data_IF_996188423967
#
_entry.id   IF_996188423967
#
_cell.length_a   1.000
_cell.length_b   1.000
_cell.length_c   1.000
_cell.angle_alpha   90.00
_cell.angle_beta   90.00
_cell.angle_gamma   90.00
#
_symmetry.space_group_name_H-M   'P 1'
#
loop_
_entity.id
_entity.type
_entity.pdbx_description
1 polymer ?
#
# COMPACT_ATOMS: atom_id res chain seq x y z
N UNK A 1 -5.46 18.68 -16.80
CA UNK A 1 -6.09 19.63 -16.58
C UNK A 1 -4.71 20.17 -15.87
N UNK A 2 -4.46 21.48 -16.09
CA UNK A 2 -3.61 22.16 -15.67
C UNK A 2 -3.36 22.49 -13.88
N UNK A 3 -1.62 22.69 -13.54
CA UNK A 3 -1.43 22.83 -12.13
C UNK A 3 -2.49 24.21 -11.58
N UNK A 4 -2.54 25.47 -12.45
CA UNK A 4 -3.74 26.53 -12.52
C UNK A 4 -4.58 26.28 -12.46
N UNK A 5 -5.33 25.70 -13.41
CA UNK A 5 -6.92 25.18 -12.93
C UNK A 5 -7.24 24.41 -11.71
N UNK A 6 -6.14 23.20 -11.67
CA UNK A 6 -6.43 22.84 -10.22
C UNK A 6 -6.70 23.73 -8.96
N UNK A 7 -5.54 24.39 -9.08
CA UNK A 7 -5.06 25.25 -7.75
C UNK A 7 -6.05 26.75 -7.49
N UNK A 8 -7.03 27.29 -8.56
CA UNK A 8 -8.00 27.97 -9.09
C UNK A 8 -9.12 27.58 -8.43
N UNK A 9 -9.16 25.90 -8.31
CA UNK A 9 -9.97 25.55 -7.67
C UNK A 9 -10.13 24.86 -5.90
N UNK A 10 -9.23 25.52 -5.76
CA UNK A 10 -8.82 25.44 -3.90
C UNK A 10 -9.48 26.37 -3.00
N UNK A 11 -10.76 26.28 -2.56
CA UNK A 11 -11.07 27.12 -1.46
C UNK A 11 -10.21 27.91 -1.03
N UNK A 12 -10.64 29.31 -0.73
CA UNK A 12 -9.45 30.62 -0.31
C UNK A 12 -9.26 29.93 1.33
N UNK A 13 -10.18 29.35 2.00
CA UNK A 13 -10.20 29.01 3.59
C UNK A 13 -9.66 27.43 3.63
N UNK A 14 -9.71 26.87 2.64
CA UNK A 14 -8.94 25.75 2.79
C UNK A 14 -7.22 25.48 3.58
N UNK A 15 -7.40 25.41 4.68
CA UNK A 15 -5.82 25.33 5.53
C UNK A 15 -5.23 24.22 4.48
N UNK A 16 -5.82 23.10 4.54
CA UNK A 16 -5.45 21.67 3.71
C UNK A 16 -5.71 20.99 2.39
N UNK A 17 -5.04 20.63 1.92
CA UNK A 17 -5.13 20.17 0.64
C UNK A 17 -4.60 19.14 0.22
N UNK A 18 -5.55 17.88 0.03
CA UNK A 18 -5.64 16.84 -0.33
C UNK A 18 -5.28 16.32 -1.55
N UNK A 19 -4.58 15.85 -2.47
CA UNK A 19 -4.65 15.52 -3.48
C UNK A 19 -5.23 14.11 -3.52
N UNK A 20 -5.88 13.91 -4.27
CA UNK A 20 -6.31 12.58 -4.61
C UNK A 20 -6.50 11.85 -5.98
N UNK A 21 -6.01 10.93 -6.26
CA UNK A 21 -6.08 10.05 -7.75
C UNK A 21 -5.18 8.47 -7.68
N UNK A 22 -5.46 8.13 -8.62
CA UNK A 22 -5.01 6.50 -8.61
C UNK A 22 -3.42 6.85 -9.22
N UNK A 23 -3.03 7.99 -9.50
CA UNK A 23 -1.61 7.29 -9.86
C UNK A 23 -1.27 9.10 -9.81
N UNK A 24 -1.25 10.07 -8.39
CA UNK A 24 -0.84 11.25 -8.24
C UNK A 24 0.32 11.91 -8.71
N UNK A 25 1.70 11.10 -8.88
CA UNK A 25 2.63 11.39 -9.68
C UNK A 25 2.81 10.98 -11.09
N UNK A 26 1.77 10.48 -11.59
CA UNK A 26 1.45 10.64 -13.30
C UNK A 26 1.08 12.26 -13.55
N UNK A 27 0.83 12.89 -13.07
CA UNK A 27 0.61 14.07 -13.17
C UNK A 27 1.40 15.29 -13.81
N UNK A 28 1.87 15.48 -15.22
CA UNK A 28 2.96 15.93 -15.09
C UNK A 28 3.63 17.46 -14.60
N UNK A 29 2.14 17.99 -14.20
CA UNK A 29 3.08 19.05 -13.47
C UNK A 29 2.47 19.33 -11.86
N UNK A 30 2.58 17.72 -11.19
CA UNK A 30 2.04 17.32 -10.13
C UNK A 30 3.36 18.07 -8.62
N UNK A 31 4.19 18.46 -9.47
CA UNK A 31 5.47 19.26 -8.75
C UNK A 31 4.93 20.67 -8.63
N UNK A 32 4.54 21.00 -9.99
CA UNK A 32 4.36 22.94 -9.58
C UNK A 32 2.81 22.77 -8.83
N UNK A 33 2.23 22.07 -8.95
CA UNK A 33 1.09 22.12 -8.19
C UNK A 33 1.66 22.16 -6.36
N UNK A 34 1.75 21.11 -6.64
CA UNK A 34 2.43 20.91 -4.69
C UNK A 34 3.15 22.38 -4.34
N UNK A 35 4.21 23.17 -4.88
CA UNK A 35 5.25 24.05 -5.31
C UNK A 35 3.47 25.16 -4.86
N UNK A 36 2.64 25.39 -5.21
CA UNK A 36 1.82 26.10 -5.53
C UNK A 36 0.63 26.05 -4.20
N UNK A 37 0.63 25.41 -4.05
CA UNK A 37 -0.31 24.66 -2.15
C UNK A 37 0.66 24.97 -1.85
N UNK A 38 1.55 24.44 -1.36
CA UNK A 38 2.50 25.12 -0.18
C UNK A 38 3.25 26.79 0.00
N UNK A 39 3.29 26.96 -1.21
CA UNK A 39 4.20 28.23 -1.39
C UNK A 39 2.28 29.18 -0.90
N UNK A 40 1.29 29.27 -1.11
CA UNK A 40 -0.04 29.92 -0.36
C UNK A 40 -0.23 29.45 1.14
N UNK A 41 0.99 28.64 2.05
CA UNK A 41 1.37 28.68 3.26
C UNK A 41 -0.12 27.51 3.67
N UNK A 42 -0.62 26.95 2.68
CA UNK A 42 -1.71 25.34 2.75
C UNK A 42 -0.33 24.29 2.90
N UNK A 43 -1.47 23.53 4.31
CA UNK A 43 -0.64 21.90 4.29
C UNK A 43 -1.01 21.13 3.29
N UNK A 44 -0.11 20.31 2.53
CA UNK A 44 -0.34 19.36 1.39
C UNK A 44 -0.58 17.97 1.98
N UNK A 45 -1.32 17.25 1.33
CA UNK A 45 -1.59 15.79 1.81
C UNK A 45 -1.95 14.89 0.65
N UNK A 46 -1.11 13.80 0.26
CA UNK A 46 -1.00 13.05 -0.55
C UNK A 46 -1.46 11.12 -0.41
N UNK A 47 -1.94 11.17 -1.51
CA UNK A 47 -2.03 9.27 -1.31
C UNK A 47 -0.40 8.80 -1.37
N UNK A 48 -0.80 7.31 -1.45
CA UNK A 48 0.75 6.55 -1.93
C UNK A 48 0.95 7.42 -2.82
N UNK A 49 2.11 7.08 -3.26
CA UNK A 49 3.25 7.83 -4.38
C UNK A 49 4.18 6.62 -5.01
N UNK A 50 4.61 6.81 -6.29
CA UNK A 50 5.08 5.91 -6.87
C UNK A 50 6.15 6.06 -6.84
N UNK A 51 7.41 4.98 -6.38
CA UNK A 51 8.71 5.10 -6.13
C UNK A 51 9.42 5.73 -7.44
N UNK A 52 9.17 4.92 -8.25
CA UNK A 52 9.25 5.31 -9.37
C UNK A 52 9.66 6.43 -10.70
N UNK A 53 8.96 7.55 -9.56
CA UNK A 53 8.52 8.92 -10.11
C UNK A 53 8.73 9.84 -9.18
N UNK A 54 8.95 9.41 -7.87
CA UNK A 54 9.73 10.41 -7.13
C UNK A 54 11.00 11.33 -7.47
N UNK A 55 10.40 12.75 -6.98
CA UNK A 55 11.95 13.49 -7.50
C UNK A 55 12.43 14.07 -6.32
N UNK A 56 13.48 14.02 -5.74
CA UNK A 56 13.74 15.43 -4.33
C UNK A 56 13.21 16.21 -4.27
N UNK A 57 13.01 17.14 -5.62
CA UNK A 57 12.22 18.53 -5.12
C UNK A 57 10.96 18.16 -5.04
N UNK A 58 10.02 16.85 -5.49
CA UNK A 58 8.82 16.94 -5.14
C UNK A 58 8.62 16.38 -3.57
N UNK A 59 9.92 15.87 -3.30
CA UNK A 59 9.31 14.86 -1.65
C UNK A 59 10.05 16.56 -0.78
N UNK A 60 10.69 16.96 -0.82
CA UNK A 60 11.15 18.48 -0.39
C UNK A 60 9.82 19.23 -0.41
N UNK A 61 9.10 19.33 -1.19
CA UNK A 61 7.71 20.46 -1.48
C UNK A 61 6.88 19.78 -0.52
N UNK A 62 6.84 18.34 -0.63
CA UNK A 62 5.91 17.61 0.30
C UNK A 62 6.48 17.98 1.98
N UNK A 63 7.59 17.89 1.95
CA UNK A 63 8.43 17.85 3.38
C UNK A 63 7.97 19.64 4.20
N UNK A 64 8.14 20.11 3.51
CA UNK A 64 7.54 21.75 3.64
C UNK A 64 6.53 22.10 3.98
N UNK A 65 5.38 21.44 2.83
CA UNK A 65 3.72 21.38 3.33
C UNK A 65 3.64 20.53 4.82
N UNK A 66 4.36 20.48 5.39
CA UNK A 66 3.94 19.53 6.92
C UNK A 66 3.73 17.89 6.22
N UNK A 67 4.35 17.33 5.52
CA UNK A 67 3.85 15.99 5.15
C UNK A 67 5.45 15.46 6.07
N UNK A 68 4.96 14.47 6.81
CA UNK A 68 5.82 13.71 7.67
C UNK A 68 6.25 12.49 7.06
N UNK A 69 5.09 11.87 6.82
CA UNK A 69 5.32 10.40 6.14
C UNK A 69 5.38 10.28 4.36
N UNK A 70 6.19 9.67 4.12
CA UNK A 70 6.39 9.42 2.71
C UNK A 70 5.71 7.69 2.70
N UNK A 71 4.53 7.96 1.98
CA UNK A 71 4.02 6.34 1.55
C UNK A 71 4.20 6.11 -0.43
N UNK A 72 4.53 5.22 -0.16
CA UNK A 72 4.68 3.84 -1.48
C UNK A 72 4.45 2.99 -1.39
N UNK A 73 4.32 2.34 -2.20
CA UNK A 73 4.05 0.57 -2.57
C UNK A 73 5.21 -0.08 -3.60
N UNK A 74 5.36 -1.23 -3.06
CA UNK A 74 6.07 -2.37 -3.67
C UNK A 74 5.37 -3.48 -4.33
N UNK A 75 4.37 -3.57 -3.78
CA UNK A 75 3.08 -4.35 -4.26
C UNK A 75 3.95 -5.83 -3.72
N UNK A 76 4.96 -6.42 -4.57
CA UNK A 76 5.44 -7.74 -4.76
C UNK A 76 6.55 -8.28 -3.30
N UNK A 77 6.90 -8.64 -2.31
CA UNK A 77 7.04 -8.81 -1.28
C UNK A 77 9.14 -9.20 -2.16
N UNK A 78 8.70 -9.42 -3.38
CA UNK A 78 10.43 -9.66 -3.82
C UNK A 78 10.70 -9.10 -5.01
N UNK A 79 11.59 -9.10 -5.12
CA UNK A 79 11.95 -8.47 -6.82
C UNK A 79 11.56 -8.99 -7.73
N UNK A 80 11.11 -10.27 -7.63
CA UNK A 80 11.32 -11.38 -8.82
C UNK A 80 9.22 -11.47 -8.62
N UNK A 81 8.64 -11.38 -7.36
CA UNK A 81 7.20 -10.94 -7.75
C UNK A 81 6.86 -9.75 -8.12
N UNK A 82 7.46 -8.67 -7.71
CA UNK A 82 7.11 -7.17 -8.42
C UNK A 82 7.50 -7.38 -10.12
N UNK A 83 8.80 -7.95 -10.44
CA UNK A 83 8.45 -8.48 -12.20
C UNK A 83 7.35 -9.30 -12.77
N UNK A 84 7.04 -10.36 -12.74
CA UNK A 84 6.24 -10.94 -12.55
C UNK A 84 4.70 -10.48 -12.44
N UNK A 85 4.47 -9.91 -12.12
CA UNK A 85 2.90 -9.15 -11.44
C UNK A 85 3.36 -8.02 -12.18
N UNK A 86 4.45 -7.28 -13.32
CA UNK A 86 4.20 -6.56 -14.30
C UNK A 86 4.41 -4.60 -13.80
N UNK A 87 5.23 -5.11 -12.07
CA UNK A 87 5.33 -3.63 -11.87
C UNK A 87 7.20 -3.46 -12.31
N UNK A 88 6.81 -2.13 -12.17
CA UNK A 88 8.32 -1.69 -12.70
C UNK A 88 9.17 -0.61 -11.37
N UNK A 89 8.60 -0.74 -10.53
CA UNK A 89 9.13 -0.86 -8.99
C UNK A 89 10.28 -1.76 -8.72
N UNK A 90 11.42 -1.01 -8.68
CA UNK A 90 12.87 -1.80 -8.22
C UNK A 90 13.31 -1.40 -6.75
N UNK A 91 14.17 -2.44 -5.99
CA UNK A 91 14.73 -1.97 -5.30
C UNK A 91 15.50 -0.71 -4.93
N UNK A 92 16.27 -0.59 -6.05
CA UNK A 92 17.20 0.56 -5.88
C UNK A 92 15.64 2.25 -6.42
N UNK A 93 14.82 1.83 -6.91
CA UNK A 93 13.45 3.10 -6.73
C UNK A 93 13.76 3.39 -5.09
N UNK A 94 13.46 2.29 -4.52
CA UNK A 94 13.07 2.39 -2.85
C UNK A 94 13.67 2.39 -2.06
N UNK A 95 15.57 2.46 -2.20
CA UNK A 95 16.70 2.82 -1.93
C UNK A 95 16.54 4.39 -2.12
N UNK A 96 16.26 4.89 -3.57
CA UNK A 96 15.99 6.42 -3.50
C UNK A 96 14.75 6.85 -3.17
N UNK A 97 13.79 5.99 -2.78
CA UNK A 97 12.80 7.14 -2.05
C UNK A 97 13.16 7.17 -0.41
N UNK A 98 13.78 5.72 0.31
CA UNK A 98 14.17 6.14 1.54
C UNK A 98 15.19 7.10 1.58
N UNK A 99 16.30 7.00 0.72
CA UNK A 99 17.24 8.36 0.74
C UNK A 99 16.38 9.85 0.69
N UNK A 100 15.36 10.42 -0.02
CA UNK A 100 14.91 11.23 -0.48
C UNK A 100 14.31 11.70 0.88
N UNK A 101 13.43 10.41 1.61
CA UNK A 101 12.94 10.54 2.50
C UNK A 101 13.84 11.48 4.23
N UNK A 102 14.78 10.59 4.27
CA UNK A 102 16.06 11.00 5.24
C UNK A 102 16.23 12.39 4.85
N UNK A 103 16.43 12.98 3.56
CA UNK A 103 17.77 13.88 2.77
C UNK A 103 16.44 15.37 2.95
N UNK A 104 14.88 14.92 2.69
CA UNK A 104 14.00 15.83 3.01
C UNK A 104 13.49 15.99 4.83
N UNK A 105 14.00 15.18 5.65
CA UNK A 105 13.93 15.29 7.18
C UNK A 105 12.79 14.93 7.28
N UNK A 106 12.06 13.77 6.50
CA UNK A 106 10.74 13.48 7.07
C UNK A 106 10.85 12.13 8.34
N UNK A 107 10.00 11.96 8.52
CA UNK A 107 10.15 10.73 9.73
C UNK A 107 10.86 9.09 9.42
N UNK A 108 9.38 9.45 8.71
CA UNK A 108 9.16 8.03 8.17
C UNK A 108 9.37 7.32 6.73
N UNK A 109 9.30 6.21 6.19
CA UNK A 109 9.10 5.61 4.80
C UNK A 109 8.02 4.14 5.18
N UNK A 110 6.83 4.87 4.41
CA UNK A 110 5.71 3.46 4.43
C UNK A 110 5.85 3.16 3.45
N UNK A 111 5.28 1.87 3.12
CA UNK A 111 5.80 0.97 2.55
C UNK A 111 4.41 0.09 2.23
N UNK A 112 3.53 -0.05 1.68
CA UNK A 112 2.25 -1.30 0.68
C UNK A 112 2.71 -2.34 0.44
N UNK A 113 2.83 -3.37 0.83
CA UNK A 113 3.19 -4.77 0.18
C UNK A 113 2.16 -5.45 0.34
N UNK A 114 2.01 -6.91 -0.27
CA UNK A 114 1.25 -7.76 -0.71
C UNK A 114 1.70 -9.11 -0.45
N UNK A 115 1.06 -10.18 0.07
CA UNK A 115 1.90 -11.34 0.41
C UNK A 115 0.68 -12.55 -0.03
N UNK A 116 1.20 -13.57 -0.17
CA UNK A 116 0.06 -14.44 -0.92
C UNK A 116 -0.21 -14.70 -2.11
N UNK A 117 0.98 -14.11 -3.16
CA UNK A 117 0.90 -13.80 -4.36
C UNK A 117 1.12 -15.39 -5.20
N UNK A 118 0.25 -16.00 -6.03
CA UNK A 118 0.30 -16.97 -6.57
C UNK A 118 2.00 -17.28 -7.19
N UNK A 119 2.75 -18.80 -6.46
CA UNK A 119 3.92 -19.51 -6.27
C UNK A 119 5.55 -17.69 -5.88
N UNK A 120 4.11 -17.23 -4.77
CA UNK A 120 5.35 -16.88 -3.96
C UNK A 120 6.00 -17.93 -2.80
N UNK A 121 7.20 -17.96 -2.92
CA UNK A 121 8.06 -19.01 -1.70
C UNK A 121 8.42 -17.90 -0.54
N UNK A 122 8.99 -19.46 0.50
CA UNK A 122 9.64 -18.54 1.61
C UNK A 122 11.21 -17.62 1.60
N UNK A 123 11.49 -17.85 0.28
CA UNK A 123 12.47 -16.96 0.06
C UNK A 123 12.10 -15.91 -0.61
N UNK A 124 11.27 -15.37 -1.07
CA UNK A 124 10.72 -14.00 -1.51
C UNK A 124 10.44 -13.45 0.03
N UNK A 125 9.90 -13.90 0.76
CA UNK A 125 9.62 -13.54 2.22
C UNK A 125 10.72 -13.16 3.11
N UNK A 126 12.02 -13.89 2.93
CA UNK A 126 13.17 -14.02 3.71
C UNK A 126 14.05 -12.72 2.47
N UNK A 127 13.87 -12.50 1.15
CA UNK A 127 14.16 -11.52 0.58
C UNK A 127 13.62 -9.97 1.01
N UNK A 128 12.39 -10.13 1.41
CA UNK A 128 11.45 -9.11 1.80
C UNK A 128 11.92 -8.15 3.36
N UNK A 129 12.48 -9.78 4.20
CA UNK A 129 13.03 -8.92 5.68
C UNK A 129 14.54 -8.48 5.09
N UNK A 130 15.14 -9.56 4.34
CA UNK A 130 16.37 -8.56 4.30
C UNK A 130 16.57 -7.38 3.75
N UNK A 131 15.72 -6.82 2.33
CA UNK A 131 15.62 -5.46 2.16
C UNK A 131 15.13 -4.60 2.75
N UNK A 132 13.77 -5.39 3.51
CA UNK A 132 13.65 -4.64 4.67
C UNK A 132 14.30 -3.65 5.72
N UNK A 133 15.35 -4.27 6.31
CA UNK A 133 16.06 -4.09 7.19
C UNK A 133 17.13 -3.28 7.00
N UNK A 134 17.40 -3.55 5.05
CA UNK A 134 18.31 -2.51 4.34
C UNK A 134 17.90 -0.94 4.31
N UNK A 135 16.44 -0.89 3.90
CA UNK A 135 15.66 0.56 4.15
C UNK A 135 15.88 1.12 5.23
N UNK A 136 15.66 0.30 6.55
CA UNK A 136 15.50 0.32 8.09
C UNK A 136 16.32 1.10 8.36
N UNK A 137 17.94 0.82 7.59
CA UNK A 137 18.80 1.50 7.99
C UNK A 137 19.34 2.88 7.24
N UNK A 138 18.37 2.72 6.18
CA UNK A 138 18.41 4.26 5.56
C UNK A 138 17.70 5.40 6.44
N UNK A 139 15.80 5.01 6.67
CA UNK A 139 15.03 5.70 7.42
C UNK A 139 14.56 4.78 8.48
N UNK A 140 13.26 5.35 9.21
CA UNK A 140 12.61 4.63 9.92
C UNK A 140 11.36 4.25 9.22
N UNK A 141 11.08 2.46 8.84
CA UNK A 141 10.43 2.07 8.22
C UNK A 141 8.95 1.48 8.95
N UNK A 142 7.53 1.83 8.03
CA UNK A 142 6.83 1.29 8.41
C UNK A 142 5.87 0.44 7.13
N UNK A 143 6.27 -0.70 7.70
CA UNK A 143 5.25 -2.11 6.57
C UNK A 143 3.99 -2.15 6.98
N UNK A 144 3.00 -1.85 6.11
CA UNK A 144 1.48 -2.44 5.83
C UNK A 144 1.53 -3.35 4.66
N UNK A 145 1.00 -4.96 5.30
CA UNK A 145 1.01 -5.68 4.74
C UNK A 145 -0.69 -6.65 4.43
N UNK A 146 -0.99 -6.51 3.54
CA UNK A 146 -2.22 -7.26 3.06
C UNK A 146 -1.64 -8.72 2.41
N UNK A 147 -3.01 -9.37 2.76
CA UNK A 147 -2.89 -10.76 1.93
C UNK A 147 -3.20 -10.18 0.39
N UNK A 148 -2.77 -11.16 -0.22
CA UNK A 148 -3.27 -10.76 -1.83
C UNK A 148 -4.70 -11.28 -2.22
N UNK A 149 -5.76 -10.64 -2.64
CA UNK A 149 -7.24 -10.96 -2.91
C UNK A 149 -7.30 -10.55 -4.23
N UNK A 150 -7.59 -11.63 -5.01
CA UNK A 150 -8.01 -11.54 -6.50
C UNK A 150 -9.35 -10.71 -6.88
N UNK A 151 -9.62 -9.94 -8.07
CA UNK A 151 -10.24 -9.04 -7.94
C UNK A 151 -10.84 -10.01 -9.76
N UNK A 152 -12.39 -9.75 -10.13
CA UNK A 152 -12.96 -10.17 -11.14
C UNK A 152 -12.39 -9.10 -12.21
N UNK A 153 -12.20 -9.34 -13.33
CA UNK A 153 -11.69 -8.36 -14.68
C UNK A 153 -10.42 -7.85 -14.25
N UNK A 154 -9.26 -8.61 -13.62
CA UNK A 154 -7.68 -8.26 -13.58
C UNK A 154 -7.44 -9.23 -14.30
N UNK A 155 -6.06 -9.38 -15.00
CA UNK A 155 -5.49 -10.42 -14.84
C UNK A 155 -4.95 -11.76 -14.14
N UNK A 156 -4.97 -11.57 -13.12
CA UNK A 156 -4.84 -12.32 -11.81
C UNK A 156 -6.31 -12.84 -10.97
N UNK A 157 -7.75 -12.58 -11.83
CA UNK A 157 -9.05 -12.77 -11.16
C UNK A 157 -9.15 -14.30 -11.13
N UNK A 158 -8.33 -15.37 -11.39
CA UNK A 158 -8.96 -16.68 -11.24
C UNK A 158 -8.01 -17.32 -10.28
N UNK A 159 -7.10 -16.39 -9.73
CA UNK A 159 -5.93 -16.71 -8.78
C UNK A 159 -6.01 -17.09 -7.32
N UNK A 160 -5.94 -18.30 -6.94
CA UNK A 160 -6.63 -18.89 -5.67
C UNK A 160 -6.31 -18.29 -4.63
N UNK A 161 -7.07 -18.06 -3.18
CA UNK A 161 -6.67 -17.26 -2.04
C UNK A 161 -5.57 -18.46 -1.50
N UNK A 162 -4.97 -18.06 -0.88
CA UNK A 162 -3.66 -18.70 -0.16
C UNK A 162 -4.10 -19.18 1.52
N UNK A 163 -4.13 -20.33 1.49
CA UNK A 163 -4.61 -20.96 3.15
C UNK A 163 -4.08 -19.74 4.19
N UNK A 164 -5.13 -19.59 5.18
CA UNK A 164 -5.29 -18.69 6.35
C UNK A 164 -3.79 -18.88 6.91
N UNK A 165 -3.51 -20.58 7.16
CA UNK A 165 -2.58 -20.71 7.68
C UNK A 165 -1.28 -20.57 7.09
N UNK A 166 -0.97 -20.47 5.98
CA UNK A 166 0.19 -19.84 4.99
C UNK A 166 0.24 -18.94 5.66
N UNK A 167 -0.48 -17.93 5.18
CA UNK A 167 -0.28 -16.32 5.19
C UNK A 167 0.02 -16.26 6.68
N UNK A 168 -0.31 -16.67 7.62
CA UNK A 168 -0.18 -16.10 9.02
C UNK A 168 1.14 -16.93 9.76
N UNK A 169 1.65 -17.82 8.77
CA UNK A 169 3.04 -18.86 9.32
C UNK A 169 4.02 -17.73 8.32
N UNK A 170 3.86 -17.37 7.57
CA UNK A 170 4.66 -16.14 6.38
C UNK A 170 4.61 -14.80 7.45
N UNK A 171 3.64 -14.29 7.73
CA UNK A 171 3.36 -13.33 8.92
C UNK A 171 4.18 -13.08 9.77
N UNK A 172 4.18 -14.09 10.48
CA UNK A 172 4.64 -14.47 11.63
C UNK A 172 6.42 -14.26 11.21
N UNK A 173 6.78 -15.21 10.14
CA UNK A 173 8.30 -15.36 10.06
C UNK A 173 8.30 -13.49 9.53
N UNK A 174 7.99 -12.88 9.34
CA UNK A 174 8.12 -11.32 9.05
C UNK A 174 8.04 -10.48 9.89
N UNK A 175 7.01 -10.42 11.15
CA UNK A 175 7.56 -10.15 12.76
C UNK A 175 8.39 -9.91 13.07
N UNK A 176 8.78 -11.97 13.12
CA UNK A 176 10.63 -12.25 14.11
C UNK A 176 11.50 -11.73 13.24
N UNK A 177 11.60 -11.83 11.91
CA UNK A 177 12.76 -11.21 11.44
C UNK A 177 13.13 -9.97 11.19
N UNK A 178 11.78 -9.00 11.64
CA UNK A 178 11.86 -7.36 11.71
C UNK A 178 11.59 -6.80 12.85
N UNK A 179 11.32 -7.60 14.12
CA UNK A 179 11.44 -7.12 15.43
C UNK A 179 12.14 -5.92 15.95
N UNK A 180 11.70 -4.94 16.13
CA UNK A 180 12.78 -4.15 16.70
C UNK A 180 13.48 -3.25 15.96
N UNK A 181 12.99 -3.78 14.50
CA UNK A 181 13.41 -2.60 13.61
C UNK A 181 12.81 -2.22 12.56
N UNK A 182 11.92 -2.58 12.41
CA UNK A 182 10.62 -2.10 11.47
C UNK A 182 9.22 -2.40 12.11
N UNK A 183 8.37 -1.44 11.98
CA UNK A 183 6.97 -1.44 11.97
C UNK A 183 5.88 -2.21 11.16
N UNK A 184 5.77 -3.54 11.30
CA UNK A 184 4.90 -4.06 10.85
C UNK A 184 3.51 -4.16 11.18
N UNK A 185 2.52 -3.99 10.31
CA UNK A 185 1.07 -4.01 10.42
C UNK A 185 0.54 -4.84 9.22
N UNK A 186 0.25 -5.90 9.57
CA UNK A 186 -0.98 -6.64 8.64
C UNK A 186 -2.21 -6.49 8.83
N UNK A 187 -2.66 -6.85 7.83
CA UNK A 187 -3.92 -6.78 8.06
C UNK A 187 -4.28 -8.61 7.99
N UNK A 188 -5.70 -8.71 8.53
CA UNK A 188 -6.04 -9.80 9.08
C UNK A 188 -6.16 -11.26 7.42
N UNK A 189 -5.71 -11.87 7.89
CA UNK A 189 -5.86 -13.06 6.67
C UNK A 189 -7.34 -13.61 6.49
N UNK A 190 -7.68 -13.83 7.88
CA UNK A 190 -8.77 -14.18 7.66
C UNK A 190 -10.52 -13.37 7.58
N UNK A 191 -10.23 -12.05 7.35
CA UNK A 191 -11.15 -10.82 6.67
C UNK A 191 -10.23 -10.75 5.41
N UNK A 192 -9.19 -10.95 5.16
CA UNK A 192 -8.86 -10.82 3.45
C UNK A 192 -9.48 -12.48 2.52
N UNK A 193 -9.74 -13.23 3.24
CA UNK A 193 -10.06 -14.29 2.78
C UNK A 193 -11.91 -14.09 2.82
N UNK A 194 -12.15 -13.52 3.65
CA UNK A 194 -13.50 -13.62 3.56
C UNK A 194 -13.79 -11.97 2.54
N UNK A 195 -12.96 -11.43 2.14
CA UNK A 195 -12.89 -10.40 0.96
C UNK A 195 -12.75 -11.15 -0.29
N UNK A 196 -11.89 -11.83 -0.53
CA UNK A 196 -11.79 -12.79 -1.51
C UNK A 196 -13.06 -13.30 -1.93
N UNK A 197 -13.50 -14.47 -1.10
CA UNK A 197 -15.32 -15.13 -1.46
C UNK A 197 -16.18 -13.50 -1.55
N UNK A 198 -16.01 -12.76 -1.45
CA UNK A 198 -16.92 -11.79 -1.75
C UNK A 198 -16.63 -11.29 -3.28
N UNK A 199 -15.33 -11.00 -3.23
CA UNK A 199 -14.76 -10.73 -4.49
C UNK A 199 -14.86 -11.94 -5.59
N UNK A 200 -15.37 -12.65 -5.72
CA UNK A 200 -15.24 -13.88 -6.10
C UNK A 200 -17.03 -14.28 -6.40
N UNK A 201 -17.39 -13.68 -5.66
CA UNK A 201 -19.12 -14.64 -5.55
C UNK A 201 -19.94 -13.52 -6.25
N UNK A 202 -21.05 -14.10 -6.58
CA UNK A 202 -22.32 -13.34 -7.06
C UNK A 202 -23.04 -12.59 -5.96
N UNK A 203 -24.45 -12.85 -6.38
CA UNK A 203 -25.76 -12.59 -5.86
C UNK A 203 -25.78 -13.75 -4.36
N UNK A 204 -25.29 -14.71 -4.64
CA UNK A 204 -25.68 -15.38 -3.04
C UNK A 204 -23.96 -15.27 -2.24
N UNK A 205 -23.07 -14.86 -2.34
CA UNK A 205 -22.47 -14.39 -1.65
C UNK A 205 -22.96 -12.83 -0.61
N UNK A 206 -23.35 -12.30 -1.97
CA UNK A 206 -24.11 -11.52 -0.91
C UNK A 206 -25.37 -11.82 -0.23
N UNK A 207 -26.25 -12.62 -0.36
CA UNK A 207 -27.45 -13.25 0.66
C UNK A 207 -26.47 -13.66 1.83
N UNK A 208 -25.50 -14.73 1.83
CA UNK A 208 -24.26 -15.38 2.54
C UNK A 208 -24.11 -13.93 3.73
N UNK A 209 -23.74 -12.51 3.06
CA UNK A 209 -23.02 -11.56 4.28
C UNK A 209 -24.38 -10.94 4.86
N UNK A 210 -25.47 -11.29 4.60
CA UNK A 210 -26.40 -10.72 5.34
C UNK A 210 -26.73 -11.59 6.66
N UNK A 211 -26.89 -13.02 5.87
CA UNK A 211 -27.21 -13.86 6.72
C UNK A 211 -25.39 -13.82 7.91
N UNK A 212 -24.22 -13.69 7.41
CA UNK A 212 -23.29 -13.76 8.47
C UNK A 212 -23.64 -12.37 9.44
N UNK A 213 -24.15 -11.27 9.04
CA UNK A 213 -24.12 -10.08 9.72
C UNK A 213 -25.38 -10.18 10.65
N UNK A 214 -26.59 -10.85 10.29
CA UNK A 214 -27.52 -11.38 10.92
C UNK A 214 -27.35 -12.21 12.41
N UNK A 215 -26.09 -13.24 11.77
CA UNK A 215 -25.45 -13.75 13.31
C UNK A 215 -24.47 -13.54 13.85
N UNK A 216 -24.54 -11.96 13.71
CA UNK A 216 -23.18 -11.08 14.42
C UNK A 216 -22.07 -10.93 13.72
N UNK A 217 -21.96 -11.36 13.07
CA UNK A 217 -20.62 -10.51 11.98
C UNK A 217 -19.46 -10.77 12.52
N UNK A 218 -19.10 -11.92 13.23
CA UNK A 218 -17.73 -12.82 13.12
C UNK A 218 -16.99 -13.71 12.60
N UNK A 219 -16.14 -13.90 12.45
CA UNK A 219 -14.93 -14.68 11.21
C UNK A 219 -16.01 -16.00 11.74
N UNK A 220 -16.35 -16.37 12.56
CA UNK A 220 -16.93 -17.93 12.54
C UNK A 220 -18.58 -17.97 11.65
N UNK A 221 -19.06 -16.86 11.86
CA UNK A 221 -20.44 -16.33 11.44
C UNK A 221 -20.38 -16.70 9.76
N UNK A 222 -19.33 -15.54 9.07
CA UNK A 222 -18.60 -15.43 7.99
C UNK A 222 -18.52 -16.98 7.15
N UNK A 223 -17.67 -17.91 7.71
CA UNK A 223 -17.35 -19.03 7.66
C UNK A 223 -18.06 -19.86 7.23
N UNK A 224 -19.39 -20.05 8.26
CA UNK A 224 -20.53 -20.96 8.08
C UNK A 224 -21.67 -20.28 7.01
N UNK A 225 -21.60 -18.78 6.77
CA UNK A 225 -22.34 -18.83 6.08
C UNK A 225 -21.60 -18.86 4.20
N UNK A 226 -20.52 -18.56 3.99
CA UNK A 226 -20.27 -18.68 2.98
C UNK A 226 -19.55 -19.95 2.82
N UNK A 227 -19.88 -21.59 3.97
CA UNK A 227 -19.39 -22.65 3.29
C UNK A 227 -20.51 -23.72 2.88
N UNK A 228 -21.82 -22.55 2.65
CA UNK A 228 -23.21 -23.22 2.39
C UNK A 228 -23.07 -22.91 0.49
N UNK A 229 -22.29 -22.36 0.30
CA UNK A 229 -21.82 -21.87 -1.13
C UNK A 229 -21.40 -22.95 -2.23
#
# INVERSE_FOLDING_TARGET
>A
MSADRVFSLIPEHARRVGLVGAAVTDHPEVKELAGKIVASGRQIGVSSLRADRLSDDLVKILARGGYKTLTTASDGVSQRLRTRIGRRTTEQHLIRAAEMVRNAGMQRLKLYQMIGFPGETVEDVDECIRFSLELAGIVPLSLSISPFVAKRNTPLESAPFEEIHSLESKLSRMRAGLKGKVDVRPSSARWAWVEYRLSQGDKEEGLAAMEAWRAGGSFSAWKKALARL
#
